data_IF_501637474129
#
_entry.id   IF_501637474129
#
_cell.length_a   1.000
_cell.length_b   1.000
_cell.length_c   1.000
_cell.angle_alpha   90.00
_cell.angle_beta   90.00
_cell.angle_gamma   90.00
#
_symmetry.space_group_name_H-M   'P 1'
#
loop_
_entity.id
_entity.type
_entity.pdbx_description
1 polymer ?
#
# COMPACT_ATOMS: atom_id res chain seq x y z
N UNK A 1 -27.19 -7.03 -4.10
CA UNK A 1 -26.48 -5.87 -3.40
C UNK A 1 -26.10 -5.20 -4.79
N UNK A 2 -26.50 -3.59 -5.11
CA UNK A 2 -25.78 -2.76 -5.40
C UNK A 2 -24.48 -2.02 -5.23
N UNK A 3 -23.76 -2.76 -6.14
CA UNK A 3 -22.03 -2.54 -6.10
C UNK A 3 -22.37 -0.69 -6.47
N UNK A 4 -22.94 -0.26 -7.34
CA UNK A 4 -22.56 1.12 -7.55
C UNK A 4 -22.90 2.35 -6.86
N UNK A 5 -23.22 1.86 -5.85
CA UNK A 5 -23.44 2.52 -4.33
C UNK A 5 -21.67 2.71 -3.81
N UNK A 6 -21.40 1.93 -4.18
CA UNK A 6 -19.75 2.05 -3.75
C UNK A 6 -18.34 2.97 -4.27
N UNK A 7 -18.91 2.95 -6.27
CA UNK A 7 -18.16 3.96 -6.85
C UNK A 7 -17.55 4.97 -6.46
N UNK A 8 -16.00 5.08 -6.16
CA UNK A 8 -15.18 6.33 -6.14
C UNK A 8 -15.39 6.48 -4.03
N UNK A 9 -15.71 5.73 -3.31
CA UNK A 9 -15.70 5.41 -1.91
C UNK A 9 -14.33 4.77 -1.84
N UNK A 10 -14.28 5.15 -0.92
CA UNK A 10 -12.86 4.28 0.08
C UNK A 10 -13.96 3.10 0.87
N UNK A 11 -13.20 2.21 0.36
CA UNK A 11 -13.91 0.96 1.15
C UNK A 11 -12.63 -0.51 1.65
N UNK A 12 -13.64 -1.14 2.28
CA UNK A 12 -12.85 -2.42 2.68
C UNK A 12 -14.28 -3.71 2.33
N UNK A 13 -13.40 -4.34 1.33
CA UNK A 13 -14.30 -5.69 1.08
C UNK A 13 -13.00 -7.00 1.44
N UNK A 14 -13.89 -7.66 2.18
CA UNK A 14 -13.45 -8.66 3.12
C UNK A 14 -14.06 -10.28 1.43
N UNK A 15 -13.32 -11.23 1.48
CA UNK A 15 -13.23 -11.63 0.14
C UNK A 15 -14.13 -13.46 1.26
N UNK A 16 -14.21 -14.37 0.73
CA UNK A 16 -14.81 -15.42 0.82
C UNK A 16 -13.98 -16.45 1.57
N UNK A 17 -13.01 -16.38 1.51
CA UNK A 17 -11.46 -16.99 2.10
C UNK A 17 -10.62 -15.86 3.42
N UNK A 18 -11.54 -14.78 3.44
CA UNK A 18 -11.16 -14.20 4.81
C UNK A 18 -9.54 -12.56 4.49
N UNK A 19 -9.23 -12.73 3.43
CA UNK A 19 -8.47 -11.69 2.30
C UNK A 19 -9.54 -10.15 2.42
N UNK A 20 -8.71 -9.32 3.16
CA UNK A 20 -8.83 -8.16 3.31
C UNK A 20 -8.68 -7.11 1.65
N UNK A 21 -9.31 -6.47 1.51
CA UNK A 21 -8.70 -5.16 -0.13
C UNK A 21 -9.33 -4.20 0.83
N UNK A 22 -8.60 -3.02 0.68
CA UNK A 22 -8.94 -1.78 1.19
C UNK A 22 -8.50 -0.67 -0.16
N UNK A 23 -8.92 0.40 -0.26
CA UNK A 23 -9.19 1.14 -1.55
C UNK A 23 -10.29 1.88 -2.08
N UNK A 24 -10.04 2.85 -3.24
CA UNK A 24 -11.21 3.05 -3.84
C UNK A 24 -11.83 2.27 -4.88
N UNK A 25 -13.09 2.02 -4.36
CA UNK A 25 -13.45 1.21 -5.16
C UNK A 25 -14.40 1.58 -6.76
N UNK A 26 -14.19 0.91 -7.28
CA UNK A 26 -14.98 1.19 -9.17
C UNK A 26 -15.77 0.37 -9.22
N UNK A 27 -16.90 0.26 -9.56
CA UNK A 27 -18.02 -0.85 -9.70
C UNK A 27 -18.14 -0.76 -11.05
N UNK A 28 -18.37 -2.06 -11.45
CA UNK A 28 -18.58 -2.60 -13.01
C UNK A 28 -19.66 -3.25 -13.12
N UNK A 29 -20.29 -3.25 -14.38
CA UNK A 29 -21.57 -4.09 -14.12
C UNK A 29 -21.28 -5.23 -14.62
N UNK A 30 -22.69 -6.41 -14.14
CA UNK A 30 -22.87 -7.76 -14.95
C UNK A 30 -22.25 -7.98 -17.10
N UNK A 31 -22.65 -6.95 -17.59
CA UNK A 31 -22.35 -7.11 -18.90
C UNK A 31 -21.16 -6.92 -19.21
N UNK A 32 -20.20 -5.62 -18.56
CA UNK A 32 -18.82 -5.69 -18.31
C UNK A 32 -18.21 -6.61 -17.93
N UNK A 33 -18.73 -7.61 -17.17
CA UNK A 33 -17.69 -8.64 -15.86
C UNK A 33 -18.13 -9.81 -17.32
N UNK A 34 -19.11 -10.19 -17.92
CA UNK A 34 -18.98 -10.73 -18.84
C UNK A 34 -18.21 -10.48 -19.92
N UNK A 35 -17.93 -9.38 -20.61
CA UNK A 35 -17.24 -9.26 -21.87
C UNK A 35 -15.53 -9.45 -21.39
N UNK A 36 -15.56 -8.38 -20.24
CA UNK A 36 -14.37 -8.34 -19.90
C UNK A 36 -13.33 -10.00 -19.43
N UNK A 37 -14.33 -10.30 -18.56
CA UNK A 37 -13.59 -12.01 -17.37
C UNK A 37 -14.23 -12.75 -18.12
N UNK A 38 -15.71 -13.11 -18.62
CA UNK A 38 -16.41 -14.43 -18.84
C UNK A 38 -17.35 -14.76 -17.82
N UNK A 39 -17.21 -13.68 -16.76
CA UNK A 39 -18.32 -14.40 -15.73
C UNK A 39 -19.51 -13.36 -15.69
N UNK A 40 -20.67 -13.99 -15.24
CA UNK A 40 -21.99 -13.39 -15.30
C UNK A 40 -22.59 -12.59 -13.81
N UNK A 41 -21.72 -11.50 -13.67
CA UNK A 41 -21.87 -10.90 -11.83
C UNK A 41 -21.59 -9.63 -12.07
N UNK A 42 -21.97 -8.98 -11.17
CA UNK A 42 -21.38 -7.75 -11.03
C UNK A 42 -20.15 -7.44 -9.87
N UNK A 43 -19.30 -6.65 -9.62
CA UNK A 43 -18.04 -6.35 -9.31
C UNK A 43 -17.95 -5.18 -8.66
N UNK A 44 -16.36 -5.19 -8.37
CA UNK A 44 -15.96 -4.14 -7.51
C UNK A 44 -14.32 -4.06 -8.24
N UNK A 45 -13.67 -3.21 -8.30
CA UNK A 45 -12.05 -2.76 -8.66
C UNK A 45 -11.82 -2.35 -8.15
N UNK A 46 -10.61 -3.00 -6.50
CA UNK A 46 -10.59 -2.50 -5.44
C UNK A 46 -8.72 -2.08 -5.74
N UNK A 47 -7.93 -1.28 -5.93
CA UNK A 47 -6.37 -1.19 -6.09
C UNK A 47 -6.08 -2.06 -7.09
N UNK A 48 -6.58 -2.42 -8.03
CA UNK A 48 -6.24 -3.20 -9.08
C UNK A 48 -6.71 -4.90 -8.69
N UNK A 49 -7.68 -4.74 -8.35
CA UNK A 49 -8.00 -6.30 -7.59
C UNK A 49 -9.28 -6.37 -8.35
N UNK A 50 -9.53 -7.16 -9.06
CA UNK A 50 -11.10 -7.33 -9.46
C UNK A 50 -11.70 -8.37 -8.15
N UNK A 51 -13.14 -8.06 -7.69
CA UNK A 51 -13.64 -8.89 -7.09
C UNK A 51 -15.17 -9.23 -7.80
N UNK A 52 -15.84 -9.87 -7.54
CA UNK A 52 -16.66 -10.39 -7.98
C UNK A 52 -17.88 -10.53 -6.64
N UNK A 53 -19.32 -10.38 -7.10
CA UNK A 53 -19.99 -10.45 -6.01
C UNK A 53 -20.12 -11.90 -4.91
N UNK A 54 -20.24 -12.87 -5.90
CA UNK A 54 -20.22 -14.58 -5.60
C UNK A 54 -19.12 -14.52 -4.99
N UNK A 55 -17.85 -13.45 -4.62
CA UNK A 55 -16.66 -13.89 -4.00
C UNK A 55 -15.73 -13.19 -2.87
N UNK A 56 -17.14 -12.24 -2.92
CA UNK A 56 -17.09 -10.90 -1.71
C UNK A 56 -18.28 -11.65 -0.32
N UNK A 57 -17.46 -11.61 0.91
CA UNK A 57 -18.03 -11.86 2.06
C UNK A 57 -18.46 -10.26 2.42
N UNK A 58 -18.35 -9.30 2.79
CA UNK A 58 -18.55 -7.92 3.23
C UNK A 58 -18.10 -6.73 2.10
N UNK A 59 -18.69 -5.72 1.86
CA UNK A 59 -18.04 -4.53 1.45
C UNK A 59 -18.45 -3.32 2.52
N UNK A 60 -17.31 -2.55 2.99
CA UNK A 60 -17.45 -1.84 3.81
C UNK A 60 -17.49 -0.81 3.53
N UNK A 61 -18.21 0.56 3.69
CA UNK A 61 -17.52 1.91 3.27
C UNK A 61 -16.67 2.33 4.62
N UNK A 62 -15.56 2.78 4.02
CA UNK A 62 -14.41 3.59 5.14
C UNK A 62 -14.11 5.52 5.12
N UNK A 63 -15.75 5.87 4.83
CA UNK A 63 -15.63 7.58 5.33
C UNK A 63 -14.59 8.55 6.13
N UNK A 64 -14.19 7.63 6.68
CA UNK A 64 -12.99 8.48 8.00
C UNK A 64 -11.55 7.87 7.22
N UNK A 65 -11.12 6.98 6.78
CA UNK A 65 -9.58 6.91 5.82
C UNK A 65 -9.63 7.83 4.62
N UNK A 66 -8.35 8.31 4.92
CA UNK A 66 -7.70 8.78 3.72
C UNK A 66 -6.36 9.01 3.66
N UNK A 67 -6.31 8.90 2.45
CA UNK A 67 -4.49 8.36 1.83
C UNK A 67 -3.52 9.97 1.62
N UNK A 68 -2.82 10.11 2.15
CA UNK A 68 -2.53 11.45 1.72
C UNK A 68 -1.23 11.72 1.15
N UNK A 69 -0.52 12.56 0.39
CA UNK A 69 0.64 12.45 -0.01
C UNK A 69 1.32 13.81 0.32
N UNK A 70 1.81 13.31 1.37
CA UNK A 70 2.39 14.08 2.02
C UNK A 70 3.25 14.93 1.62
N UNK A 71 2.76 16.79 1.85
CA UNK A 71 3.60 18.12 1.33
C UNK A 71 3.89 18.92 2.75
N UNK A 72 3.08 18.46 3.92
CA UNK A 72 2.94 19.62 4.93
C UNK A 72 3.57 18.71 6.16
N UNK A 73 4.09 20.03 7.13
CA UNK A 73 5.37 19.17 7.98
C UNK A 73 4.21 18.20 9.48
N UNK A 74 2.98 18.83 8.96
CA UNK A 74 2.60 18.31 10.47
C UNK A 74 2.11 16.55 9.29
N UNK A 75 2.22 16.45 8.26
CA UNK A 75 1.78 15.14 7.35
C UNK A 75 3.14 14.24 7.23
N UNK A 76 4.21 14.70 7.65
CA UNK A 76 5.23 14.14 7.17
C UNK A 76 5.70 13.83 9.14
N UNK A 77 5.33 14.64 10.03
CA UNK A 77 5.48 13.91 11.65
C UNK A 77 4.19 12.94 11.29
N UNK A 78 3.23 12.71 10.82
CA UNK A 78 2.27 11.76 10.91
C UNK A 78 3.41 10.36 10.01
N UNK A 79 3.75 10.80 9.44
CA UNK A 79 4.80 9.35 8.94
C UNK A 79 5.54 9.05 9.84
N UNK A 80 6.64 9.95 9.94
CA UNK A 80 7.12 10.04 11.51
C UNK A 80 7.08 9.07 12.79
N UNK A 81 5.89 9.39 13.05
CA UNK A 81 5.04 9.10 14.28
C UNK A 81 4.28 7.13 13.80
N UNK A 82 4.06 7.05 12.99
CA UNK A 82 3.55 5.50 12.49
C UNK A 82 5.15 4.74 11.89
N UNK A 83 6.10 5.38 12.01
CA UNK A 83 7.27 4.65 11.65
C UNK A 83 8.12 4.40 13.81
N UNK A 84 7.66 5.48 13.91
CA UNK A 84 8.26 5.07 15.58
C UNK A 84 7.66 4.07 16.12
N UNK A 85 6.01 4.45 16.44
CA UNK A 85 5.40 3.36 17.45
C UNK A 85 5.59 2.01 16.49
N UNK A 86 4.98 1.78 15.35
CA UNK A 86 5.46 0.19 14.41
C UNK A 86 6.75 -0.31 14.31
N UNK A 87 7.83 0.96 14.61
CA UNK A 87 9.21 -0.31 14.49
C UNK A 87 10.28 0.11 14.89
N UNK A 88 10.28 1.46 15.64
CA UNK A 88 11.50 1.83 16.84
C UNK A 88 10.88 1.50 18.33
N UNK A 89 10.08 1.71 18.49
CA UNK A 89 9.23 1.02 19.85
C UNK A 89 9.39 -0.56 19.53
N UNK A 90 8.50 -1.01 18.90
CA UNK A 90 8.55 -2.40 18.97
C UNK A 90 10.18 -3.37 18.59
N UNK A 91 10.97 -2.92 17.65
CA UNK A 91 12.23 -3.46 17.42
C UNK A 91 13.36 -3.12 18.39
N UNK A 92 13.18 -1.67 19.99
CA UNK A 92 13.82 -1.76 20.31
C UNK A 92 14.86 -1.13 19.38
N UNK A 93 15.01 -0.40 18.80
CA UNK A 93 16.32 0.46 17.78
C UNK A 93 15.92 2.18 18.20
N UNK A 94 17.13 2.85 17.74
CA UNK A 94 16.95 4.07 18.30
C UNK A 94 16.66 4.69 16.84
N UNK A 95 15.82 6.04 16.90
CA UNK A 95 15.94 6.74 16.11
C UNK A 95 16.66 7.13 14.98
N UNK A 96 18.04 6.85 15.34
CA UNK A 96 19.02 7.03 14.52
C UNK A 96 18.93 5.92 13.31
N UNK A 97 18.83 4.81 13.78
CA UNK A 97 18.50 3.67 13.32
C UNK A 97 17.53 3.30 11.97
N UNK A 98 16.06 4.02 12.57
CA UNK A 98 14.90 4.08 12.16
C UNK A 98 15.58 5.28 11.16
N UNK A 99 15.63 6.52 10.72
CA UNK A 99 15.94 7.43 10.21
C UNK A 99 17.15 7.59 9.77
N UNK A 100 17.32 7.51 8.59
CA UNK A 100 18.34 7.69 7.55
C UNK A 100 18.75 8.74 6.46
N UNK A 101 19.93 8.96 5.90
CA UNK A 101 20.05 10.16 4.99
C UNK A 101 18.69 10.26 3.84
N UNK A 102 18.12 9.50 3.48
CA UNK A 102 17.10 9.52 2.84
C UNK A 102 15.35 10.60 3.30
N UNK A 103 15.51 10.59 5.24
CA UNK A 103 14.90 11.47 5.44
C UNK A 103 15.28 12.81 5.35
N UNK A 104 14.87 13.20 4.06
CA UNK A 104 15.18 14.96 4.17
C UNK A 104 13.81 15.51 4.07
N UNK A 105 13.73 16.73 3.84
CA UNK A 105 12.12 17.51 4.54
C UNK A 105 11.72 17.47 2.60
N UNK A 106 12.85 16.96 2.22
CA UNK A 106 11.94 17.03 0.46
C UNK A 106 11.40 15.20 0.34
N UNK A 107 11.54 14.68 1.15
CA UNK A 107 11.34 13.08 1.06
C UNK A 107 9.75 13.04 1.09
N UNK A 108 9.79 12.32 -0.32
CA UNK A 108 8.23 11.69 -0.36
C UNK A 108 7.57 10.58 0.64
N UNK A 109 6.53 11.13 1.00
CA UNK A 109 5.77 9.87 2.18
C UNK A 109 4.33 9.55 1.71
N UNK A 110 4.14 8.80 1.32
CA UNK A 110 2.49 8.44 1.74
C UNK A 110 2.30 8.17 3.03
N UNK A 111 0.59 9.19 3.50
CA UNK A 111 0.87 8.81 4.84
C UNK A 111 -1.11 8.14 4.69
N UNK A 112 -1.46 7.26 5.25
CA UNK A 112 -3.30 6.65 5.61
C UNK A 112 -3.79 7.27 6.99
N UNK A 113 -4.50 7.96 7.48
CA UNK A 113 -5.22 8.55 8.25
C UNK A 113 -6.29 7.59 8.49
N UNK A 114 -6.92 7.71 9.61
CA UNK A 114 -8.41 7.40 10.24
C UNK A 114 -8.83 8.28 10.98
N UNK A 115 -9.65 9.16 10.18
CA UNK A 115 -10.07 10.19 11.17
C UNK A 115 -9.11 11.42 11.51
N UNK A 116 -8.26 11.39 10.41
CA UNK A 116 -6.99 12.33 10.81
C UNK A 116 -5.93 11.73 10.93
N UNK A 117 -6.15 11.19 11.50
CA UNK A 117 -4.83 10.27 13.02
C UNK A 117 -4.43 9.57 11.60
N UNK A 118 -3.06 9.92 11.79
CA UNK A 118 -2.12 8.77 11.23
C UNK A 118 -1.81 7.27 11.36
N UNK A 119 -1.96 5.98 10.50
CA UNK A 119 -2.39 4.51 10.73
C UNK A 119 -1.37 3.74 9.96
N UNK A 120 -0.97 4.31 8.96
CA UNK A 120 0.07 3.79 7.81
C UNK A 120 0.97 4.38 7.18
N UNK A 121 2.06 4.20 6.71
CA UNK A 121 2.82 5.06 5.70
C UNK A 121 4.01 4.57 5.20
N UNK A 122 4.04 5.00 3.85
CA UNK A 122 5.54 4.56 3.11
C UNK A 122 6.73 5.66 2.50
N UNK A 123 7.41 5.75 2.65
CA UNK A 123 9.04 6.46 2.58
C UNK A 123 9.20 6.30 0.58
N UNK A 124 9.18 7.30 0.15
CA UNK A 124 9.94 7.11 -1.45
C UNK A 124 10.92 7.67 -1.71
N UNK A 125 11.73 7.54 -2.92
CA UNK A 125 12.95 8.06 -3.12
C UNK A 125 13.46 7.65 -4.35
N UNK A 126 13.77 8.77 -5.32
CA UNK A 126 14.74 8.01 -6.97
C UNK A 126 15.78 7.12 -6.71
N UNK A 127 15.28 6.45 -6.86
CA UNK A 127 16.88 5.10 -7.01
C UNK A 127 17.60 5.33 -7.97
N UNK A 128 17.05 5.44 -9.49
CA UNK A 128 17.71 6.03 -10.75
C UNK A 128 16.60 6.77 -11.25
N UNK A 129 16.80 7.31 -12.68
CA UNK A 129 15.70 8.38 -13.67
C UNK A 129 14.84 6.97 -14.13
N UNK A 130 14.53 6.11 -14.32
CA UNK A 130 13.59 5.62 -14.17
C UNK A 130 12.65 4.48 -12.76
N UNK A 131 13.45 4.22 -11.85
CA UNK A 131 12.94 3.87 -10.93
C UNK A 131 12.91 4.56 -9.75
N UNK A 132 11.68 4.27 -8.84
CA UNK A 132 11.25 4.68 -7.23
C UNK A 132 11.22 3.73 -6.49
N UNK A 133 12.46 4.20 -5.69
CA UNK A 133 12.28 3.07 -3.95
C UNK A 133 11.21 3.36 -3.50
N UNK A 134 10.55 2.49 -3.21
CA UNK A 134 9.37 2.59 -2.01
C UNK A 134 9.92 1.48 -0.75
N UNK A 135 10.00 2.14 0.46
CA UNK A 135 10.60 1.56 1.48
C UNK A 135 9.57 1.99 2.78
N UNK A 136 10.10 1.92 4.18
CA UNK A 136 9.60 2.00 5.45
C UNK A 136 8.20 1.85 4.98
N UNK A 137 7.36 0.53 4.77
CA UNK A 137 6.07 0.80 4.45
C UNK A 137 6.26 -0.22 5.97
N UNK A 138 5.11 1.04 6.13
CA UNK A 138 4.48 0.43 7.83
C UNK A 138 3.55 0.89 8.24
N UNK A 139 2.84 -0.22 8.75
CA UNK A 139 1.41 -0.15 9.61
C UNK A 139 1.27 -0.07 11.00
N UNK A 140 0.45 0.57 11.61
CA UNK A 140 0.19 0.14 13.26
C UNK A 140 -0.36 -1.21 13.42
N UNK A 141 0.12 -1.87 14.80
CA UNK A 141 -0.65 -2.86 14.84
C UNK A 141 -1.91 -3.40 14.95
N UNK A 142 -2.79 -2.28 15.28
CA UNK A 142 -4.37 -2.48 15.24
C UNK A 142 -4.97 -2.04 14.24
N UNK A 143 -3.94 -2.01 13.24
CA UNK A 143 -4.58 -1.90 11.65
C UNK A 143 -4.33 -2.75 10.59
N UNK A 144 -3.30 -3.52 11.19
CA UNK A 144 -2.40 -4.81 9.99
C UNK A 144 -3.84 -5.67 9.46
N UNK A 145 -3.83 -6.35 8.66
CA UNK A 145 -4.30 -7.49 8.41
C UNK A 145 -5.52 -7.29 7.82
N UNK A 146 -5.68 -5.79 7.43
CA UNK A 146 -7.00 -4.87 6.87
C UNK A 146 -6.74 -4.13 5.59
N UNK A 147 -5.88 -4.59 5.08
CA UNK A 147 -5.52 -4.20 3.35
C UNK A 147 -4.88 -2.93 3.58
N UNK A 148 -4.10 -2.18 4.79
CA UNK A 148 -3.48 -0.88 4.58
C UNK A 148 -2.30 -1.05 3.92
N UNK A 149 -1.42 -2.04 4.57
CA UNK A 149 0.10 -2.37 3.87
C UNK A 149 -0.22 -2.20 2.06
N UNK A 150 -1.24 -3.22 1.51
CA UNK A 150 -1.58 -2.72 0.05
C UNK A 150 -2.15 -1.24 -0.79
N UNK A 151 -2.47 -0.80 0.60
CA UNK A 151 -3.15 0.23 -0.06
C UNK A 151 -1.99 1.75 -0.08
N UNK A 152 -1.27 1.70 1.02
CA UNK A 152 -0.30 2.26 0.61
C UNK A 152 0.79 2.15 -0.36
N UNK A 153 1.29 0.89 -0.40
CA UNK A 153 2.39 0.72 -1.82
C UNK A 153 1.08 0.89 -3.02
N UNK A 154 0.27 0.89 -3.39
CA UNK A 154 -0.27 1.71 -4.63
C UNK A 154 -0.37 2.69 -4.68
N UNK A 155 -0.43 3.29 -3.32
CA UNK A 155 -0.75 4.63 -3.96
C UNK A 155 0.92 5.25 -3.69
N UNK A 156 2.22 4.60 -3.72
CA UNK A 156 3.21 4.50 -3.93
C UNK A 156 3.65 4.79 -5.53
N UNK A 157 3.08 3.27 -6.00
CA UNK A 157 3.21 3.32 -7.43
C UNK A 157 1.94 4.22 -8.05
N UNK A 158 0.89 4.33 -7.98
CA UNK A 158 0.20 5.45 -8.62
C UNK A 158 1.34 6.81 -8.88
N UNK A 159 1.54 7.26 -7.55
CA UNK A 159 2.01 8.38 -7.43
C UNK A 159 3.87 8.27 -8.24
N UNK A 160 4.58 7.23 -8.54
CA UNK A 160 5.60 7.17 -8.64
C UNK A 160 5.55 6.92 -10.60
N UNK A 161 4.20 6.82 -10.69
CA UNK A 161 3.98 6.60 -12.12
C UNK A 161 3.86 7.86 -12.75
N UNK A 162 2.75 8.97 -11.76
CA UNK A 162 2.45 10.13 -12.40
C UNK A 162 3.58 11.18 -12.12
N UNK A 163 4.79 10.73 -11.74
CA UNK A 163 6.02 11.36 -11.59
C UNK A 163 6.70 11.46 -12.74
N UNK A 164 6.47 9.76 -13.86
CA UNK A 164 6.77 9.49 -14.73
C UNK A 164 7.82 8.35 -14.67
N UNK A 165 8.60 7.91 -13.45
CA UNK A 165 8.72 6.78 -13.30
C UNK A 165 7.86 5.31 -13.81
N UNK A 166 9.06 4.49 -14.38
CA UNK A 166 8.45 3.21 -15.24
C UNK A 166 8.75 2.16 -13.88
N UNK A 167 9.02 2.38 -13.40
CA UNK A 167 9.56 0.89 -12.29
C UNK A 167 9.06 1.43 -10.70
N UNK A 168 8.98 0.57 -9.48
CA UNK A 168 8.94 0.51 -8.52
C UNK A 168 10.19 -0.57 -8.02
N UNK A 169 10.77 -0.23 -6.49
CA UNK A 169 11.94 -0.67 -6.21
C UNK A 169 11.41 -0.92 -4.97
N UNK A 170 12.17 -1.97 -4.11
CA UNK A 170 12.29 -2.25 -2.80
C UNK A 170 12.81 -3.25 -1.79
N UNK A 171 13.24 -3.00 -0.96
CA UNK A 171 13.89 -3.89 -0.59
C UNK A 171 13.14 -5.10 1.03
N UNK A 172 12.83 -6.05 0.64
CA UNK A 172 11.75 -6.64 1.26
C UNK A 172 12.37 -7.49 2.16
N UNK A 173 12.16 -7.47 3.35
CA UNK A 173 12.61 -9.03 4.41
C UNK A 173 12.14 -10.02 3.79
N UNK A 174 12.90 -10.85 4.18
CA UNK A 174 12.58 -11.99 3.65
C UNK A 174 11.25 -12.93 4.48
N UNK A 175 10.80 -12.56 5.46
CA UNK A 175 9.37 -13.25 5.80
C UNK A 175 8.22 -12.50 4.79
N UNK A 176 8.55 -11.36 4.46
CA UNK A 176 7.17 -10.04 3.69
C UNK A 176 7.62 -10.21 1.75
N UNK A 177 8.33 -11.16 1.45
CA UNK A 177 8.13 -11.39 0.01
C UNK A 177 7.11 -11.85 -0.54
N UNK A 178 6.50 -12.97 -0.10
CA UNK A 178 5.23 -12.98 -0.23
C UNK A 178 4.06 -12.18 -0.72
N UNK A 179 4.50 -11.51 0.08
CA UNK A 179 3.40 -10.12 0.41
C UNK A 179 3.76 -9.22 -1.00
N UNK A 180 4.53 -9.18 -1.00
CA UNK A 180 5.60 -8.33 -2.20
C UNK A 180 4.95 -8.77 -3.71
N UNK A 181 5.29 -10.33 -3.38
CA UNK A 181 4.49 -10.93 -4.95
C UNK A 181 3.14 -10.90 -5.33
N UNK A 182 2.14 -10.77 -3.78
CA UNK A 182 0.86 -10.74 -4.40
C UNK A 182 0.78 -9.59 -5.17
N UNK A 183 1.32 -8.48 -5.11
CA UNK A 183 1.21 -7.13 -5.36
C UNK A 183 2.28 -6.97 -6.77
N UNK A 184 2.92 -8.03 -7.35
CA UNK A 184 3.29 -8.27 -8.71
C UNK A 184 5.13 -7.48 -8.41
N UNK A 185 5.15 -7.96 -7.59
CA UNK A 185 6.58 -7.52 -7.62
C UNK A 185 7.56 -8.69 -7.75
N UNK A 186 8.72 -8.92 -8.75
CA UNK A 186 9.39 -10.05 -8.95
C UNK A 186 10.98 -9.80 -7.84
N UNK A 187 11.60 -11.12 -7.09
CA UNK A 187 12.87 -11.00 -6.89
C UNK A 187 14.13 -10.44 -7.87
N UNK A 188 14.95 -9.35 -7.60
CA UNK A 188 15.79 -8.83 -8.51
C UNK A 188 17.39 -9.13 -8.15
N UNK A 189 17.33 -9.12 -7.10
CA UNK A 189 18.89 -9.25 -6.31
C UNK A 189 18.75 -10.39 -5.23
N UNK A 190 19.80 -10.49 -4.99
CA UNK A 190 20.46 -11.73 -3.85
C UNK A 190 19.88 -11.56 -2.35
N UNK A 191 19.78 -12.30 -1.50
CA UNK A 191 19.84 -11.66 -0.19
C UNK A 191 21.23 -10.63 0.60
N UNK A 192 20.85 -9.69 0.67
CA UNK A 192 21.41 -8.93 1.35
C UNK A 192 21.31 -8.81 2.96
N UNK A 193 22.53 -8.22 3.67
CA UNK A 193 22.43 -7.90 5.08
C UNK A 193 22.04 -6.64 5.30
N UNK A 194 20.84 -5.88 5.33
CA UNK A 194 20.60 -4.38 5.78
C UNK A 194 21.25 -4.56 7.32
N UNK A 195 21.12 -2.98 7.56
CA UNK A 195 21.63 -2.13 8.86
C UNK A 195 20.80 -3.06 10.16
N UNK A 196 19.47 -3.88 9.85
CA UNK A 196 18.28 -4.29 11.24
C UNK A 196 18.09 -5.62 10.44
N UNK A 197 17.69 -5.73 9.03
CA UNK A 197 16.74 -7.20 9.07
C UNK A 197 17.41 -7.11 7.67
N UNK A 198 17.99 -8.72 7.23
CA UNK A 198 18.19 -9.52 6.07
C UNK A 198 16.93 -8.77 5.26
N UNK A 199 17.56 -8.32 4.02
CA UNK A 199 16.34 -8.09 2.64
C UNK A 199 16.71 -8.64 1.42
N UNK A 200 15.89 -8.70 0.53
CA UNK A 200 15.50 -9.17 -1.01
C UNK A 200 14.90 -8.05 -1.51
N UNK A 201 16.00 -8.07 -2.51
CA UNK A 201 15.86 -6.50 -3.72
C UNK A 201 14.30 -7.15 -4.37
N UNK A 202 13.66 -6.92 -4.75
CA UNK A 202 12.22 -6.81 -5.49
C UNK A 202 12.29 -5.26 -6.43
N UNK A 203 11.26 -5.91 -7.58
CA UNK A 203 10.96 -4.63 -8.42
C UNK A 203 9.31 -5.14 -9.09
N UNK A 204 9.05 -4.04 -9.53
CA UNK A 204 7.70 -4.02 -10.55
C UNK A 204 7.79 -3.01 -11.29
N UNK A 205 6.92 -3.30 -12.60
CA UNK A 205 7.11 -2.19 -13.48
C UNK A 205 5.88 -1.35 -13.44
N UNK A 206 5.80 0.14 -13.68
CA UNK A 206 4.33 0.39 -13.19
C UNK A 206 3.22 0.88 -14.37
#
# INVERSE_FOLDING_TARGET
MHLSHYTQKMVRVQDRQGRMYTGIADAFSRAHALQAYGRDEEGLRVNGYVLFTGDMASVECLPALSVIRATQTYQQAGAYYVRIQAMARKHHITLREEFDEHDTPDTKYIVVTDADFPVATARMYPESDAAMMIGRVVVLPEYRHRGMGTLVVHACEEWAGEMGYTHAVLDSRENKVGFYEELGYAVCGAPADGETFRCIRMEKAL
#
